data_IF_665034083552
#
_entry.id   IF_665034083552
#
_cell.length_a   1.000
_cell.length_b   1.000
_cell.length_c   1.000
_cell.angle_alpha   90.00
_cell.angle_beta   90.00
_cell.angle_gamma   90.00
#
_symmetry.space_group_name_H-M   'P 1'
#
loop_
_entity.id
_entity.type
_entity.pdbx_description
1 polymer ?
#
# COMPACT_ATOMS: atom_id res chain seq x y z
N UNK A 1 77.00 -29.69 -21.78
CA UNK A 1 76.82 -28.89 -20.97
C UNK A 1 76.14 -27.80 -20.99
N UNK A 2 74.66 -27.90 -21.45
CA UNK A 2 73.73 -27.04 -21.63
C UNK A 2 73.24 -25.97 -20.17
N UNK A 3 73.66 -24.91 -20.49
CA UNK A 3 72.06 -24.00 -19.75
C UNK A 3 71.39 -23.00 -20.60
N UNK A 4 70.60 -23.20 -20.73
CA UNK A 4 69.43 -21.81 -21.00
C UNK A 4 69.33 -21.06 -20.08
N UNK A 5 69.09 -19.74 -20.09
CA UNK A 5 68.99 -19.17 -19.48
C UNK A 5 67.74 -18.00 -20.51
N UNK A 6 66.63 -18.24 -20.43
CA UNK A 6 65.53 -17.36 -20.68
C UNK A 6 65.54 -15.99 -19.97
N UNK A 7 65.43 -15.05 -20.25
CA UNK A 7 65.13 -13.61 -19.63
C UNK A 7 64.23 -13.18 -20.48
N UNK A 8 62.92 -13.19 -19.11
CA UNK A 8 62.06 -12.35 -18.85
C UNK A 8 61.74 -10.83 -19.68
N UNK A 9 60.76 -10.99 -20.53
CA UNK A 9 60.76 -9.34 -21.56
C UNK A 9 59.63 -8.65 -19.94
N UNK A 10 59.45 -7.54 -19.48
CA UNK A 10 58.84 -7.06 -18.78
C UNK A 10 57.91 -5.96 -19.54
N UNK A 11 56.55 -7.14 -19.67
CA UNK A 11 55.82 -5.96 -20.68
C UNK A 11 54.89 -5.31 -19.36
N UNK A 12 55.26 -4.03 -18.94
CA UNK A 12 53.76 -3.27 -18.38
C UNK A 12 53.24 -3.34 -19.38
N UNK A 13 51.47 -3.76 -18.42
CA UNK A 13 50.62 -2.81 -18.97
C UNK A 13 49.97 -1.66 -19.29
N UNK A 14 49.80 -1.49 -20.11
CA UNK A 14 49.69 0.16 -20.88
C UNK A 14 48.16 0.78 -20.12
N UNK A 15 48.51 1.09 -18.95
CA UNK A 15 46.74 1.86 -18.22
C UNK A 15 46.48 2.63 -18.75
N UNK A 16 45.20 2.52 -19.60
CA UNK A 16 44.56 3.11 -20.55
C UNK A 16 44.04 4.97 -19.57
N UNK A 17 44.84 5.90 -20.49
CA UNK A 17 44.38 7.25 -19.86
C UNK A 17 42.69 7.54 -20.19
N UNK A 18 42.11 7.82 -19.16
CA UNK A 18 41.04 8.68 -19.14
C UNK A 18 41.17 9.92 -19.78
N UNK A 19 40.89 10.31 -21.14
CA UNK A 19 41.23 11.15 -21.65
C UNK A 19 40.11 12.64 -21.35
N UNK A 20 40.21 13.08 -20.50
CA UNK A 20 39.54 14.32 -19.96
C UNK A 20 40.63 15.04 -20.25
N UNK A 21 41.09 15.73 -21.62
CA UNK A 21 42.10 16.40 -21.95
C UNK A 21 41.59 18.06 -21.67
N UNK A 22 41.52 18.36 -20.63
CA UNK A 22 41.69 19.30 -20.12
C UNK A 22 43.42 19.72 -19.96
N UNK A 23 43.76 20.54 -21.20
CA UNK A 23 44.79 21.09 -21.37
C UNK A 23 45.05 22.60 -20.70
N UNK A 24 45.38 21.95 -19.42
CA UNK A 24 46.44 22.61 -18.46
C UNK A 24 47.40 23.35 -18.77
N UNK A 25 47.41 24.48 -18.64
CA UNK A 25 48.67 25.35 -19.32
C UNK A 25 49.73 25.27 -17.71
N UNK A 26 50.61 24.77 -18.38
CA UNK A 26 52.01 24.86 -17.26
C UNK A 26 52.26 25.73 -16.69
N UNK A 27 52.39 26.08 -15.31
CA UNK A 27 53.02 26.76 -14.42
C UNK A 27 51.11 27.71 -13.85
N UNK A 28 50.09 26.98 -13.91
CA UNK A 28 48.65 27.54 -13.67
C UNK A 28 48.55 27.36 -11.78
N UNK A 29 49.15 27.88 -11.21
CA UNK A 29 48.80 27.55 -9.85
C UNK A 29 47.28 27.58 -9.01
N UNK A 30 46.34 26.20 -9.61
CA UNK A 30 45.08 25.94 -9.23
C UNK A 30 44.84 25.94 -7.71
N UNK A 31 44.11 26.83 -7.07
CA UNK A 31 43.77 26.77 -5.68
C UNK A 31 42.57 26.37 -5.57
N UNK A 32 42.73 24.86 -5.58
CA UNK A 32 41.31 24.28 -5.07
C UNK A 32 40.60 24.81 -3.81
N UNK A 33 39.41 25.38 -3.91
CA UNK A 33 38.89 25.66 -2.91
C UNK A 33 37.99 25.02 -1.70
N UNK A 34 38.80 23.92 -1.11
CA UNK A 34 38.24 23.21 -0.53
C UNK A 34 37.34 23.51 0.64
N UNK A 35 35.94 23.80 0.85
CA UNK A 35 35.26 24.04 1.52
C UNK A 35 36.12 23.20 3.14
N UNK A 36 36.87 23.52 3.65
CA UNK A 36 37.26 22.83 5.38
C UNK A 36 35.91 22.67 6.05
N UNK A 37 35.14 23.12 6.05
CA UNK A 37 33.65 23.27 6.98
C UNK A 37 33.25 21.24 6.59
N UNK A 38 34.26 20.59 7.52
CA UNK A 38 33.94 19.53 8.32
C UNK A 38 33.09 19.24 9.44
N UNK A 39 31.51 19.01 8.94
CA UNK A 39 31.00 18.43 10.35
C UNK A 39 31.65 17.78 11.52
N UNK A 40 32.06 18.18 12.56
CA UNK A 40 33.01 17.24 13.53
C UNK A 40 31.78 16.70 14.48
N UNK A 41 32.94 15.63 15.03
CA UNK A 41 32.08 14.07 15.29
C UNK A 41 30.81 14.56 16.19
N UNK A 42 30.68 15.76 16.43
CA UNK A 42 29.48 16.26 17.65
C UNK A 42 28.56 16.53 16.46
N UNK A 43 28.97 17.00 15.62
CA UNK A 43 27.98 17.54 14.40
C UNK A 43 26.91 16.56 14.10
N UNK A 44 27.92 15.18 13.39
CA UNK A 44 27.75 14.12 12.59
C UNK A 44 26.21 13.91 13.56
N UNK A 45 26.56 13.29 14.54
CA UNK A 45 25.96 12.57 15.68
C UNK A 45 24.97 13.18 15.81
N UNK A 46 24.83 14.76 16.80
CA UNK A 46 23.43 15.44 16.23
C UNK A 46 22.53 15.37 15.68
N UNK A 47 22.93 15.45 13.68
CA UNK A 47 22.42 15.24 12.84
C UNK A 47 21.89 13.76 12.70
N UNK A 48 22.47 13.01 13.30
CA UNK A 48 21.66 11.52 12.97
C UNK A 48 20.94 11.36 14.07
N UNK A 49 20.79 11.79 15.47
CA UNK A 49 19.68 11.79 16.50
C UNK A 49 18.61 12.47 16.19
N UNK A 50 18.86 13.54 15.18
CA UNK A 50 17.40 14.55 14.57
C UNK A 50 16.90 13.70 13.22
N UNK A 51 17.65 13.12 12.51
CA UNK A 51 17.47 12.18 11.89
C UNK A 51 16.33 11.14 11.95
N UNK A 52 16.68 10.39 13.36
CA UNK A 52 15.81 9.04 13.76
C UNK A 52 15.04 9.28 14.74
N UNK A 53 14.69 10.78 15.20
CA UNK A 53 13.73 11.59 15.47
C UNK A 53 13.27 12.01 14.58
N UNK A 54 12.72 12.44 13.43
CA UNK A 54 12.18 12.58 12.21
C UNK A 54 11.06 11.28 11.89
N UNK A 55 12.12 10.71 11.53
CA UNK A 55 11.56 9.17 11.23
C UNK A 55 10.65 8.52 12.53
N UNK A 56 10.85 8.77 13.44
CA UNK A 56 10.12 8.38 15.05
C UNK A 56 8.50 8.90 15.26
N UNK A 57 8.86 10.13 14.64
CA UNK A 57 7.40 11.26 14.40
C UNK A 57 6.70 10.51 13.60
N UNK A 58 7.09 10.47 12.35
CA UNK A 58 6.29 9.70 11.11
C UNK A 58 5.86 8.56 11.20
N UNK A 59 6.40 7.91 11.76
CA UNK A 59 6.07 6.52 12.54
C UNK A 59 4.57 6.38 13.34
N UNK A 60 4.79 7.41 14.03
CA UNK A 60 3.82 7.85 15.11
C UNK A 60 2.55 8.50 14.33
N UNK A 61 2.90 9.12 13.31
CA UNK A 61 1.61 9.81 12.36
C UNK A 61 1.20 8.53 12.06
N UNK A 62 1.66 7.63 11.15
CA UNK A 62 1.30 6.62 10.97
C UNK A 62 0.39 5.63 11.61
N UNK A 63 0.78 5.17 12.67
CA UNK A 63 -0.26 4.53 14.22
C UNK A 63 -1.29 5.75 14.18
N UNK A 64 -0.79 6.88 14.59
CA UNK A 64 -2.42 7.50 15.09
C UNK A 64 -3.08 7.75 13.86
N UNK A 65 -2.53 7.65 12.33
CA UNK A 65 -4.04 7.77 11.54
C UNK A 65 -4.53 6.25 10.79
N UNK A 66 -3.71 5.14 11.80
CA UNK A 66 -4.38 3.70 11.54
C UNK A 66 -5.25 4.00 12.94
N UNK A 67 -5.16 4.55 13.80
CA UNK A 67 -6.66 4.83 15.03
C UNK A 67 -7.58 5.39 14.27
N UNK A 68 -7.33 5.97 13.44
CA UNK A 68 -9.19 6.90 13.06
C UNK A 68 -9.61 6.12 11.83
N UNK A 69 -8.28 5.32 10.87
CA UNK A 69 -9.08 4.77 9.80
C UNK A 69 -9.70 3.50 10.49
N UNK A 70 -9.41 3.09 11.57
CA UNK A 70 -10.27 1.65 11.76
C UNK A 70 -11.64 2.15 12.10
N UNK A 71 -11.87 3.12 12.63
CA UNK A 71 -13.67 3.65 13.53
C UNK A 71 -14.26 4.33 11.78
N UNK A 72 -13.39 4.64 11.28
CA UNK A 72 -14.28 4.94 9.81
C UNK A 72 -14.28 3.53 8.82
N UNK A 73 -13.66 2.24 8.59
CA UNK A 73 -13.77 1.55 8.28
C UNK A 73 -14.52 0.48 8.71
N UNK A 74 -14.99 0.64 10.64
CA UNK A 74 -15.96 -0.42 11.40
C UNK A 74 -17.19 0.35 10.70
N UNK A 75 -17.47 1.72 10.67
CA UNK A 75 -18.43 2.43 10.17
C UNK A 75 -19.30 1.99 9.03
N UNK A 76 -18.46 2.21 8.05
CA UNK A 76 -18.68 1.43 6.58
C UNK A 76 -18.60 0.01 6.52
N UNK A 77 -18.22 -0.95 7.43
CA UNK A 77 -18.85 -2.16 7.57
C UNK A 77 -19.87 -2.41 8.39
N UNK A 78 -20.00 -1.36 9.51
CA UNK A 78 -21.50 -1.93 9.58
C UNK A 78 -22.45 -1.65 8.94
N UNK A 79 -22.56 0.10 8.47
CA UNK A 79 -23.38 0.35 7.29
C UNK A 79 -23.44 -0.73 6.20
N UNK A 80 -22.72 -1.44 5.55
CA UNK A 80 -22.81 -2.39 4.66
C UNK A 80 -23.86 -3.63 5.18
N UNK A 81 -23.13 -3.78 6.62
CA UNK A 81 -23.70 -5.24 7.11
C UNK A 81 -25.27 -4.94 7.62
N UNK A 82 -25.59 -3.95 7.90
CA UNK A 82 -26.97 -3.25 8.14
C UNK A 82 -27.65 -3.29 6.63
N UNK A 83 -27.57 -2.96 5.32
CA UNK A 83 -27.67 -2.55 4.08
C UNK A 83 -28.09 -4.04 3.44
N UNK A 84 -26.59 -5.10 3.80
CA UNK A 84 -27.32 -6.73 3.59
C UNK A 84 -28.42 -6.66 4.30
N UNK A 85 -28.82 -6.84 5.34
CA UNK A 85 -29.38 -7.39 6.46
C UNK A 85 -30.86 -6.65 5.86
N UNK A 86 -31.28 -5.13 5.59
CA UNK A 86 -32.30 -4.64 4.83
C UNK A 86 -32.51 -4.95 3.32
N UNK A 87 -31.90 -5.78 2.57
CA UNK A 87 -31.52 -6.03 1.52
C UNK A 87 -32.64 -7.45 1.32
N UNK A 88 -31.63 -8.43 2.18
CA UNK A 88 -32.16 -9.94 2.31
C UNK A 88 -33.81 -9.63 2.87
N UNK A 89 -34.24 -8.79 4.09
CA UNK A 89 -35.50 -8.80 4.34
C UNK A 89 -36.40 -7.97 3.10
N UNK A 90 -35.77 -7.04 2.27
CA UNK A 90 -36.88 -6.90 1.25
C UNK A 90 -36.88 -8.12 0.17
N UNK A 91 -35.72 -9.27 -0.18
CA UNK A 91 -36.02 -10.48 -1.07
C UNK A 91 -36.75 -11.11 -0.32
N UNK A 92 -37.27 -11.53 1.02
CA UNK A 92 -37.82 -12.03 1.70
C UNK A 92 -39.35 -11.53 1.30
N UNK A 93 -39.39 -10.26 1.73
CA UNK A 93 -41.31 -9.61 1.56
C UNK A 93 -41.83 -9.71 0.57
N UNK A 94 -40.68 -9.41 -0.46
CA UNK A 94 -41.14 -9.69 -2.40
C UNK A 94 -41.31 -11.15 -2.77
N UNK A 95 -40.68 -11.98 -1.86
CA UNK A 95 -40.87 -13.56 -2.21
C UNK A 95 -42.15 -13.76 -1.74
N UNK A 96 -42.58 -13.54 -0.65
CA UNK A 96 -43.95 -13.69 0.02
C UNK A 96 -44.96 -12.83 -0.29
N UNK A 97 -44.76 -11.65 -0.55
CA UNK A 97 -46.17 -10.93 -1.65
C UNK A 97 -46.05 -12.11 -3.18
N UNK A 98 -45.02 -11.99 -3.96
CA UNK A 98 -45.03 -12.79 -5.13
C UNK A 98 -45.66 -14.39 -5.04
N UNK A 99 -45.26 -14.60 -3.67
CA UNK A 99 -46.11 -16.27 -3.19
C UNK A 99 -47.71 -16.50 -2.78
N UNK A 100 -47.89 -14.55 -2.43
CA UNK A 100 -49.34 -14.49 -2.04
C UNK A 100 -49.82 -13.92 -3.42
N UNK A 101 -49.44 -13.38 -4.27
CA UNK A 101 -49.76 -12.69 -5.78
C UNK A 101 -50.02 -14.45 -6.19
N UNK A 102 -49.45 -15.46 -6.27
CA UNK A 102 -49.65 -16.51 -6.81
C UNK A 102 -50.76 -17.20 -6.36
N UNK A 103 -50.74 -17.23 -5.17
CA UNK A 103 -51.91 -18.00 -4.24
C UNK A 103 -53.33 -17.55 -4.77
N UNK A 104 -53.22 -16.45 -4.64
CA UNK A 104 -54.71 -15.27 -5.22
C UNK A 104 -54.84 -15.81 -6.78
N UNK A 105 -53.98 -15.93 -7.53
CA UNK A 105 -54.07 -15.77 -8.51
C UNK A 105 -54.56 -17.84 -9.52
N UNK A 106 -53.93 -17.86 -8.31
CA UNK A 106 -54.37 -19.70 -8.51
C UNK A 106 -55.73 -20.59 -8.53
N UNK A 107 -55.79 -21.18 -9.41
CA UNK A 107 -57.00 -21.82 -9.92
C UNK A 107 -57.58 -22.64 -8.40
N UNK A 108 -56.71 -22.95 -7.94
CA UNK A 108 -57.66 -23.22 -6.58
C UNK A 108 -58.15 -21.95 -5.68
N UNK A 109 -57.86 -21.13 -5.31
CA UNK A 109 -58.33 -19.81 -4.96
C UNK A 109 -59.38 -19.42 -5.55
N UNK A 110 -59.45 -19.41 -7.05
CA UNK A 110 -60.51 -18.79 -7.72
C UNK A 110 -61.61 -19.72 -7.97
N UNK A 111 -61.25 -21.20 -7.08
CA UNK A 111 -62.44 -21.76 -7.01
C UNK A 111 -63.50 -22.41 -5.88
N UNK A 112 -62.83 -21.13 -4.88
CA UNK A 112 -63.40 -20.90 -3.36
C UNK A 112 -64.10 -20.30 -3.32
N UNK A 113 -65.65 -20.27 -3.11
CA UNK A 113 -66.33 -19.77 -3.05
C UNK A 113 -66.62 -19.61 -1.48
N UNK A 114 -67.45 -18.42 -0.98
CA UNK A 114 -67.28 -17.91 0.17
C UNK A 114 -68.40 -19.04 1.02
N UNK A 115 -68.45 -19.11 2.11
CA UNK A 115 -69.26 -20.31 3.02
C UNK A 115 -70.50 -20.01 3.08
N UNK A 116 -71.47 -20.85 2.35
CA UNK A 116 -72.76 -20.04 3.04
C UNK A 116 -73.39 -19.69 4.41
N UNK A 117 -72.52 -20.43 5.22
CA UNK A 117 -73.16 -20.47 6.99
C UNK A 117 -71.93 -20.52 7.71
N UNK A 118 -71.45 -20.01 8.74
CA UNK A 118 -70.67 -20.01 9.76
C UNK A 118 -70.95 -20.68 10.84
N UNK A 119 -71.24 -22.03 11.09
CA UNK A 119 -71.56 -22.26 12.30
C UNK A 119 -70.81 -22.19 13.32
N UNK A 120 -71.12 -21.55 14.58
CA UNK A 120 -69.93 -21.26 15.65
C UNK A 120 -70.64 -22.94 16.66
N UNK A 121 -69.47 -23.60 16.79
CA UNK A 121 -69.89 -24.64 18.02
C UNK A 121 -69.94 -23.68 19.04
N UNK A 122 -71.10 -24.04 20.04
CA UNK A 122 -71.37 -23.62 21.14
C UNK A 122 -70.91 -24.46 22.33
#
# INVERSE_FOLDING_TARGET
MTSSRQQFVSVRPSMRAYAGVGNWGRNQNLVEYRSNVKLGPTANVVVIVLLIALLGVLYLTQLSKTGSYSYEQNKINQRKSDLVAEQDNLKVENARLQSLANIKNSTVAKAMTAPATTDYAN
#
